data_IF_970966108159
#
_entry.id   IF_970966108159
#
_cell.length_a   1.000
_cell.length_b   1.000
_cell.length_c   1.000
_cell.angle_alpha   90.00
_cell.angle_beta   90.00
_cell.angle_gamma   90.00
#
_symmetry.space_group_name_H-M   'P 1'
#
loop_
_entity.id
_entity.type
_entity.pdbx_description
1 polymer ?
#
# COMPACT_ATOMS: atom_id res chain seq x y z
N UNK A 1 -16.19 11.75 -11.55
CA UNK A 1 -15.55 11.81 -10.70
C UNK A 1 -14.04 11.36 -10.12
N UNK A 2 -13.39 11.52 -10.37
CA UNK A 2 -12.15 10.58 -10.21
C UNK A 2 -11.44 10.90 -8.79
N UNK A 3 -11.64 9.56 -8.25
CA UNK A 3 -11.21 9.66 -6.26
C UNK A 3 -10.00 9.31 -6.40
N UNK A 4 -9.19 10.01 -5.23
CA UNK A 4 -7.95 9.30 -4.81
C UNK A 4 -7.94 8.66 -3.30
N UNK A 5 -7.76 7.42 -3.81
CA UNK A 5 -7.43 6.26 -2.49
C UNK A 5 -6.45 5.77 -2.05
N UNK A 6 -6.31 5.76 -0.72
CA UNK A 6 -5.46 5.05 -0.62
C UNK A 6 -5.57 3.45 0.22
N UNK A 7 -4.76 2.29 -0.41
CA UNK A 7 -4.11 1.00 0.33
C UNK A 7 -3.40 1.22 0.94
N UNK A 8 -3.66 0.22 2.68
CA UNK A 8 -2.23 0.32 3.15
C UNK A 8 -2.04 -1.54 3.37
N UNK A 9 -1.50 -2.12 3.17
CA UNK A 9 -1.20 -3.32 3.10
C UNK A 9 0.07 -4.27 3.90
N UNK A 10 -0.30 -5.29 4.76
CA UNK A 10 0.69 -5.43 5.75
C UNK A 10 1.44 -6.87 5.42
N UNK A 11 2.61 -7.05 5.12
CA UNK A 11 3.20 -8.32 4.57
C UNK A 11 4.24 -8.72 6.01
N UNK A 12 4.07 -10.15 5.73
CA UNK A 12 5.32 -10.82 6.92
C UNK A 12 6.70 -10.86 6.32
N UNK A 13 6.91 -10.84 4.93
CA UNK A 13 8.47 -11.03 4.76
C UNK A 13 8.32 -9.69 3.67
N UNK A 14 9.61 -9.46 3.19
CA UNK A 14 9.82 -8.33 2.19
C UNK A 14 9.44 -9.15 0.54
N UNK A 15 9.77 -10.18 0.59
CA UNK A 15 9.14 -11.30 -0.46
C UNK A 15 7.84 -10.97 -1.00
N UNK A 16 7.24 -11.18 -0.13
CA UNK A 16 6.05 -10.70 -0.49
C UNK A 16 5.35 -9.63 -0.71
N UNK A 17 5.84 -8.64 -0.18
CA UNK A 17 5.57 -7.20 -0.84
C UNK A 17 6.15 -6.95 -2.20
N UNK A 18 7.27 -7.66 -2.56
CA UNK A 18 7.86 -7.24 -3.55
C UNK A 18 6.88 -7.94 -4.84
N UNK A 19 6.80 -9.44 -4.79
CA UNK A 19 5.77 -10.03 -5.39
C UNK A 19 4.41 -9.67 -5.79
N UNK A 20 3.78 -8.80 -4.71
CA UNK A 20 2.40 -8.01 -4.93
C UNK A 20 2.72 -6.63 -5.49
N UNK A 21 3.93 -5.91 -5.62
CA UNK A 21 4.02 -4.70 -6.27
C UNK A 21 4.16 -5.16 -7.44
N UNK A 22 5.20 -6.36 -7.92
CA UNK A 22 5.13 -6.39 -9.19
C UNK A 22 3.82 -7.52 -10.03
N UNK A 23 2.74 -7.97 -9.17
CA UNK A 23 1.68 -8.07 -9.81
C UNK A 23 0.76 -7.20 -9.90
N UNK A 24 0.84 -5.73 -8.95
CA UNK A 24 -0.09 -4.74 -9.00
C UNK A 24 0.49 -4.38 -10.31
N UNK A 25 1.98 -4.29 -10.44
CA UNK A 25 2.34 -3.36 -11.64
C UNK A 25 2.13 -4.34 -13.19
N UNK A 26 1.97 -4.68 -13.26
CA UNK A 26 1.59 -5.54 -14.32
C UNK A 26 -0.01 -6.29 -14.30
N UNK A 27 -0.74 -5.91 -13.50
CA UNK A 27 -2.49 -6.12 -13.79
C UNK A 27 -3.14 -5.24 -14.77
N UNK A 28 -2.34 -3.84 -14.93
CA UNK A 28 -2.52 -2.88 -15.63
C UNK A 28 -3.62 -1.72 -14.60
N UNK A 29 -3.92 -1.99 -13.67
CA UNK A 29 -4.30 -0.94 -12.77
C UNK A 29 -3.22 0.25 -12.42
N UNK A 30 -4.23 1.42 -12.84
CA UNK A 30 -3.49 2.98 -12.73
C UNK A 30 -3.25 2.96 -11.14
N UNK A 31 -2.35 2.99 -10.66
CA UNK A 31 -1.42 3.21 -9.68
C UNK A 31 -0.82 4.41 -9.68
N UNK A 32 -0.96 5.34 -9.05
CA UNK A 32 -0.16 6.82 -8.85
C UNK A 32 1.22 6.63 -8.18
N UNK A 33 1.15 6.09 -7.14
CA UNK A 33 2.35 5.85 -5.98
C UNK A 33 2.15 4.94 -5.02
N UNK A 34 3.35 3.84 -5.33
CA UNK A 34 3.19 2.67 -4.51
C UNK A 34 4.59 3.31 -3.65
N UNK A 35 4.75 2.97 -2.21
CA UNK A 35 5.52 3.26 -1.18
C UNK A 35 5.49 2.29 -0.24
N UNK A 36 6.53 1.56 0.05
CA UNK A 36 7.46 0.11 1.07
C UNK A 36 7.62 0.90 2.25
N UNK A 37 6.87 1.08 3.66
CA UNK A 37 7.26 1.25 5.08
C UNK A 37 8.11 -0.11 5.43
N UNK A 38 8.93 0.13 5.80
CA UNK A 38 9.74 -0.77 7.04
C UNK A 38 9.20 -1.06 8.36
N UNK A 39 9.19 -1.61 8.87
CA UNK A 39 9.06 -1.65 10.78
C UNK A 39 9.71 -0.58 11.17
N UNK A 40 10.81 -0.17 10.95
CA UNK A 40 11.83 1.26 11.21
C UNK A 40 10.96 2.25 11.45
N UNK A 41 10.84 2.65 9.96
CA UNK A 41 9.56 3.32 9.28
C UNK A 41 8.50 3.82 10.24
N UNK A 42 7.82 2.88 10.23
CA UNK A 42 6.42 2.88 10.83
C UNK A 42 6.47 3.01 12.22
N UNK A 43 7.59 2.46 12.82
CA UNK A 43 8.32 2.70 14.23
C UNK A 43 8.75 4.45 14.42
N UNK A 44 9.32 5.05 13.74
CA UNK A 44 9.41 6.28 13.40
C UNK A 44 8.28 7.45 13.42
N UNK A 45 7.42 7.01 12.48
CA UNK A 45 5.73 7.39 12.39
C UNK A 45 4.98 7.23 13.53
N UNK A 46 5.09 6.15 13.77
CA UNK A 46 4.01 5.91 15.73
C UNK A 46 5.23 6.65 16.61
N UNK A 47 6.16 7.00 16.87
CA UNK A 47 6.92 7.66 17.86
C UNK A 47 6.35 9.62 17.30
N UNK A 48 6.50 9.96 16.27
CA UNK A 48 6.85 11.24 15.50
C UNK A 48 5.19 12.15 15.77
N UNK A 49 4.10 10.74 15.27
CA UNK A 49 2.44 11.35 15.76
C UNK A 49 2.21 10.76 16.58
N UNK A 50 2.46 10.47 17.27
CA UNK A 50 2.09 9.15 18.44
C UNK A 50 0.71 8.64 18.16
N UNK A 51 0.91 7.88 17.11
CA UNK A 51 0.24 6.67 16.35
C UNK A 51 0.34 5.33 17.20
N UNK A 52 -0.28 4.31 16.80
CA UNK A 52 -0.12 2.84 17.09
C UNK A 52 -0.83 2.13 15.99
N UNK A 53 -0.10 2.27 14.92
CA UNK A 53 0.25 1.56 13.78
C UNK A 53 0.66 0.79 14.23
N UNK A 54 0.24 -1.02 13.35
CA UNK A 54 1.42 -2.08 12.94
C UNK A 54 2.37 -1.88 12.74
N UNK A 55 3.63 -1.96 13.65
CA UNK A 55 4.99 -2.24 12.91
C UNK A 55 5.43 -3.69 12.45
N UNK A 56 5.00 -3.48 10.85
CA UNK A 56 4.98 -4.60 9.99
C UNK A 56 5.48 -3.77 8.49
N UNK A 57 6.12 -4.43 7.58
CA UNK A 57 6.37 -4.39 6.37
C UNK A 57 5.07 -3.81 5.70
N UNK A 58 5.18 -2.39 5.39
CA UNK A 58 3.24 -2.23 5.00
C UNK A 58 3.65 -1.18 3.96
N UNK A 59 3.11 -1.92 2.69
CA UNK A 59 3.10 -1.44 1.26
C UNK A 59 1.75 -0.10 1.23
N UNK A 60 1.66 0.44 0.44
CA UNK A 60 1.49 2.07 0.30
C UNK A 60 0.72 2.02 -1.02
N UNK A 61 -0.42 1.92 -1.63
CA UNK A 61 -0.88 1.92 -2.86
C UNK A 61 -1.83 3.23 -3.12
N UNK A 62 -1.12 4.42 -3.74
CA UNK A 62 -2.25 5.39 -3.94
C UNK A 62 -2.95 5.05 -5.85
N UNK A 63 -3.92 4.90 -5.26
CA UNK A 63 -4.71 4.73 -7.13
C UNK A 63 -5.38 6.11 -6.94
N UNK A 64 -5.77 6.41 -8.34
CA UNK A 64 -6.52 7.12 -9.52
C UNK A 64 -7.47 6.30 -9.80
N UNK A 65 -8.61 7.20 -9.49
CA UNK A 65 -9.73 6.38 -10.66
C UNK A 65 -11.46 6.24 -10.14
N UNK A 66 -12.29 5.64 -10.60
CA UNK A 66 -13.22 5.33 -9.82
C UNK A 66 -13.49 4.50 -8.99
N UNK A 67 -14.72 4.31 -7.79
CA UNK A 67 -14.81 3.58 -6.70
C UNK A 67 -14.28 2.07 -7.40
N UNK A 68 -14.95 1.63 -8.04
CA UNK A 68 -14.82 0.13 -8.54
C UNK A 68 -13.89 -0.60 -8.84
N UNK A 69 -12.68 0.46 -9.62
CA UNK A 69 -11.41 0.05 -9.73
C UNK A 69 -10.52 -0.47 -8.61
N UNK A 70 -10.64 0.21 -7.17
CA UNK A 70 -10.33 0.30 -6.14
C UNK A 70 -10.49 -1.09 -5.07
N UNK A 71 -11.84 -1.37 -5.30
CA UNK A 71 -12.31 -3.01 -4.73
C UNK A 71 -11.44 -4.37 -5.55
N UNK A 72 -11.00 -3.79 -7.06
CA UNK A 72 -10.99 -4.98 -8.20
C UNK A 72 -9.21 -4.93 -7.69
N UNK A 73 -8.48 -3.68 -7.10
CA UNK A 73 -7.08 -3.80 -6.97
C UNK A 73 -6.84 -4.27 -5.62
N UNK A 74 -7.82 -4.27 -4.83
CA UNK A 74 -7.50 -5.20 -3.24
C UNK A 74 -8.05 -6.15 -3.39
N UNK A 75 -8.33 -6.95 -4.67
CA UNK A 75 -8.53 -8.17 -4.70
C UNK A 75 -7.90 -9.75 -5.66
N UNK A 76 -6.70 -8.54 -6.39
CA UNK A 76 -5.19 -9.27 -6.64
C UNK A 76 -4.32 -8.99 -5.90
#
# INVERSE_FOLDING_TARGET
>A
MFSLQVAMCNFPTIKDVADVAIAAMLSGIQVSRVELLDEVQVKAINLANEKELPEFLTLMFELIGTSNLFLFALRV
#
